data_IF_733494654879
#
_entry.id   IF_733494654879
#
_cell.length_a   1.000
_cell.length_b   1.000
_cell.length_c   1.000
_cell.angle_alpha   90.00
_cell.angle_beta   90.00
_cell.angle_gamma   90.00
#
_symmetry.space_group_name_H-M   'P 1'
#
loop_
_entity.id
_entity.type
_entity.pdbx_description
1 polymer ?
#
# COMPACT_ATOMS: atom_id res chain seq x y z
N UNK A 1 6.67 20.89 -12.55
CA UNK A 1 6.11 20.53 -10.90
C UNK A 1 5.45 18.98 -11.96
N UNK A 2 5.36 18.20 -10.67
CA UNK A 2 4.98 16.68 -10.86
C UNK A 2 4.09 16.53 -10.27
N UNK A 3 2.78 15.73 -11.46
CA UNK A 3 1.59 15.83 -10.91
C UNK A 3 1.11 14.57 -10.49
N UNK A 4 -0.01 14.37 -9.88
CA UNK A 4 -0.24 13.36 -9.17
C UNK A 4 -0.63 12.16 -10.24
N UNK A 5 -0.18 11.22 -10.24
CA UNK A 5 -0.46 9.66 -10.98
C UNK A 5 -1.76 9.33 -10.80
N UNK A 6 -2.99 9.63 -9.83
CA UNK A 6 -4.13 9.28 -10.32
C UNK A 6 -4.72 10.24 -11.42
N UNK A 7 -5.53 9.80 -12.03
CA UNK A 7 -6.10 10.68 -13.75
C UNK A 7 -7.12 11.54 -13.45
N UNK A 8 -8.11 11.14 -12.52
CA UNK A 8 -9.02 11.96 -12.41
C UNK A 8 -8.21 13.20 -11.10
N UNK A 9 -6.95 13.27 -11.04
CA UNK A 9 -6.41 14.09 -10.00
C UNK A 9 -5.98 15.15 -10.99
N UNK A 10 -6.35 16.87 -11.01
CA UNK A 10 -5.29 17.88 -10.92
C UNK A 10 -4.33 18.48 -10.42
N UNK A 11 -4.66 17.91 -8.69
CA UNK A 11 -3.08 18.55 -7.53
C UNK A 11 -1.69 17.80 -8.00
N UNK A 12 -0.83 18.65 -7.41
CA UNK A 12 0.72 18.59 -7.63
C UNK A 12 0.90 17.50 -6.89
N UNK A 13 1.85 16.66 -7.06
CA UNK A 13 2.55 15.40 -6.53
C UNK A 13 3.34 15.64 -5.42
N UNK A 14 3.33 15.47 -3.99
CA UNK A 14 4.04 15.87 -2.98
C UNK A 14 5.26 14.55 -2.49
N UNK A 15 4.77 13.50 -2.72
CA UNK A 15 5.55 12.14 -2.91
C UNK A 15 5.79 11.30 -3.95
N UNK A 16 6.72 10.52 -4.09
CA UNK A 16 7.10 9.44 -4.66
C UNK A 16 6.39 8.41 -3.83
N UNK A 17 5.97 7.22 -4.25
CA UNK A 17 5.57 5.90 -3.47
C UNK A 17 6.00 4.89 -4.38
N UNK A 18 6.45 3.81 -3.69
CA UNK A 18 6.85 2.32 -4.25
C UNK A 18 5.32 1.58 -3.99
N UNK A 19 4.36 1.38 -4.90
CA UNK A 19 3.19 0.51 -4.83
C UNK A 19 3.60 -0.43 -5.70
N UNK A 20 4.71 -1.21 -5.45
CA UNK A 20 5.08 -2.40 -6.02
C UNK A 20 6.33 -2.67 -6.23
N UNK A 21 6.90 -4.09 -6.33
CA UNK A 21 8.11 -4.25 -6.98
C UNK A 21 9.23 -3.36 -7.90
N UNK A 22 8.71 -2.93 -8.97
CA UNK A 22 9.17 -1.83 -10.04
C UNK A 22 8.09 -0.58 -10.33
N UNK A 23 7.13 -0.65 -9.61
CA UNK A 23 6.37 0.45 -9.76
C UNK A 23 6.52 1.35 -8.31
N UNK A 24 6.60 3.00 -9.27
CA UNK A 24 6.33 4.20 -8.17
C UNK A 24 5.38 4.76 -8.78
N UNK A 25 4.76 5.66 -7.80
CA UNK A 25 3.70 6.48 -8.05
C UNK A 25 3.77 7.77 -7.44
N UNK A 26 3.25 8.92 -8.40
CA UNK A 26 3.44 10.10 -7.47
C UNK A 26 1.95 10.75 -6.58
N UNK A 27 1.78 11.22 -5.68
CA UNK A 27 0.84 11.24 -4.86
C UNK A 27 0.89 12.51 -4.45
N UNK A 28 -0.44 13.41 -4.61
CA UNK A 28 -0.79 14.86 -3.99
C UNK A 28 -1.06 14.26 -2.52
N UNK A 29 -0.74 15.52 -1.24
CA UNK A 29 -1.10 15.08 -0.08
C UNK A 29 -2.55 14.64 0.27
N UNK A 30 -3.65 14.35 -0.42
CA UNK A 30 -4.60 13.68 0.13
C UNK A 30 -4.26 12.14 -0.59
N UNK A 31 -4.32 11.76 -1.57
CA UNK A 31 -4.11 10.47 -2.19
C UNK A 31 -2.83 10.08 -1.28
N UNK A 32 -1.99 10.62 -0.93
CA UNK A 32 -1.03 9.65 0.46
C UNK A 32 -1.38 9.49 1.55
N UNK A 33 -2.31 10.47 1.86
CA UNK A 33 -2.75 10.37 2.86
C UNK A 33 -3.88 8.67 3.16
N UNK A 34 -4.99 8.73 1.84
CA UNK A 34 -5.55 7.62 1.70
C UNK A 34 -4.58 6.43 1.48
N UNK A 35 -3.95 6.20 0.64
CA UNK A 35 -2.81 5.15 0.16
C UNK A 35 -2.39 4.88 1.95
N UNK A 36 -1.86 5.99 2.77
CA UNK A 36 -1.03 5.10 4.31
C UNK A 36 -1.84 4.55 4.88
N UNK A 37 -3.21 4.74 4.98
CA UNK A 37 -4.69 4.43 5.57
C UNK A 37 -4.86 3.35 5.34
N UNK A 38 -4.82 2.80 3.96
CA UNK A 38 -5.05 1.92 3.76
C UNK A 38 -4.08 0.58 3.77
N UNK A 39 -2.85 1.23 3.35
CA UNK A 39 -1.81 0.35 3.67
C UNK A 39 -1.78 0.04 5.70
N UNK A 40 -2.26 0.90 6.26
CA UNK A 40 -1.94 0.30 7.72
C UNK A 40 -3.39 -0.57 8.05
N UNK A 41 -4.47 -0.42 7.16
CA UNK A 41 -5.84 -1.27 7.69
C UNK A 41 -5.30 -2.59 6.99
N UNK A 42 -4.63 -2.63 5.79
CA UNK A 42 -4.66 -3.70 5.09
C UNK A 42 -2.90 -4.10 4.93
N UNK A 43 -2.23 -4.07 6.54
CA UNK A 43 -1.25 -4.58 6.15
C UNK A 43 -1.05 -6.41 6.95
N UNK A 44 -0.59 -7.17 5.53
CA UNK A 44 -0.97 -8.28 6.38
C UNK A 44 0.14 -9.34 7.37
N UNK A 45 -0.65 -9.41 8.38
CA UNK A 45 0.46 -10.55 8.99
C UNK A 45 0.69 -11.78 8.52
N UNK A 46 2.17 -11.82 8.20
CA UNK A 46 2.79 -12.92 7.19
C UNK A 46 3.35 -13.89 8.65
N UNK A 47 2.66 -15.05 9.09
CA UNK A 47 3.45 -15.81 9.69
C UNK A 47 4.20 -16.84 8.79
N UNK A 48 5.16 -17.11 9.58
CA UNK A 48 6.39 -18.62 8.89
C UNK A 48 5.26 -19.40 9.17
N UNK A 49 5.05 -20.81 8.13
CA UNK A 49 4.55 -21.65 8.12
C UNK A 49 5.02 -22.66 9.09
N UNK A 50 6.40 -22.63 9.57
CA UNK A 50 7.09 -23.05 10.60
C UNK A 50 6.13 -22.92 11.93
N UNK A 51 5.57 -21.86 12.01
CA UNK A 51 5.27 -21.39 13.25
C UNK A 51 3.60 -21.96 13.50
N UNK A 52 3.01 -22.66 12.42
CA UNK A 52 1.56 -22.75 12.37
C UNK A 52 1.79 -24.71 12.77
N UNK A 53 1.39 -24.69 14.12
CA UNK A 53 1.31 -26.14 15.01
C UNK A 53 0.59 -26.84 14.19
N UNK A 54 1.29 -28.23 13.67
CA UNK A 54 0.48 -29.16 12.64
C UNK A 54 -1.06 -29.34 13.63
N UNK A 55 -0.78 -29.48 14.50
CA UNK A 55 -2.09 -29.91 14.96
C UNK A 55 -3.68 -28.86 14.97
N UNK A 56 -3.50 -27.86 13.90
CA UNK A 56 -4.96 -27.22 13.31
C UNK A 56 -5.33 -27.93 12.20
N UNK A 57 -6.52 -29.35 12.82
CA UNK A 57 -7.51 -29.02 12.13
C UNK A 57 -8.33 -28.16 11.98
N UNK A 58 -8.69 -28.36 10.20
CA UNK A 58 -10.03 -27.11 9.88
C UNK A 58 -11.23 -28.05 10.14
N UNK A 59 -11.81 -27.32 10.62
CA UNK A 59 -12.95 -27.47 10.86
C UNK A 59 -14.01 -26.68 10.29
#
# INVERSE_FOLDING_TARGET
>A
NVKCSISECSNTAVKTIKVGSKETRNLCKTHLVIYMNRERQHTPIFHKASNIPRDYKQV
#
